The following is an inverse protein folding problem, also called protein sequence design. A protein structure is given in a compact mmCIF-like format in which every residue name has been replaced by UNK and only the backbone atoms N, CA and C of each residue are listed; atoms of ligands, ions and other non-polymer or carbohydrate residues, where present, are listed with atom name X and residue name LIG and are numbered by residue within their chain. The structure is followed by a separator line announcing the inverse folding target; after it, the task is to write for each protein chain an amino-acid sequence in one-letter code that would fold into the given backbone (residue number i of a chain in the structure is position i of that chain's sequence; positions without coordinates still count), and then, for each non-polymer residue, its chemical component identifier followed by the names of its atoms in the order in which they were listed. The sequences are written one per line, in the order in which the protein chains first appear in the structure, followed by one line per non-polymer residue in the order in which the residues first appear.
data_IF_190749778834
#
_entry.id   IF_190749778834
#
_cell.length_a   1.000
_cell.length_b   1.000
_cell.length_c   1.000
_cell.angle_alpha   90.00
_cell.angle_beta   90.00
_cell.angle_gamma   90.00
#
_symmetry.space_group_name_H-M   'P 1'
#
loop_
_entity.id
_entity.type
_entity.pdbx_description
1 polymer ?
#
# COMPACT_ATOMS: atom_id res chain seq x y z
N UNK A 1 13.23 24.57 -13.20
CA UNK A 1 11.70 23.27 -14.06
C UNK A 1 11.01 23.14 -13.32
N UNK A 2 9.86 24.00 -13.87
CA UNK A 2 8.73 23.87 -12.81
C UNK A 2 7.43 22.93 -13.01
N UNK A 3 7.11 22.09 -11.80
CA UNK A 3 6.54 21.15 -11.50
C UNK A 3 5.57 20.54 -12.60
N UNK A 4 4.93 20.23 -13.26
CA UNK A 4 3.66 20.18 -14.30
C UNK A 4 2.81 19.34 -13.37
N UNK A 5 2.55 19.48 -12.01
CA UNK A 5 1.74 19.02 -11.25
C UNK A 5 1.03 19.64 -10.21
N UNK A 6 1.46 21.09 -10.50
CA UNK A 6 0.77 22.12 -9.63
C UNK A 6 -1.06 22.13 -9.81
N UNK A 7 -1.39 21.72 -10.31
CA UNK A 7 -2.59 22.06 -10.88
C UNK A 7 -3.25 20.49 -10.74
N UNK A 8 -3.39 19.26 -10.24
CA UNK A 8 -4.30 18.46 -9.45
C UNK A 8 -4.72 18.87 -8.31
N UNK A 9 -5.90 19.12 -8.49
CA UNK A 9 -6.99 18.83 -7.34
C UNK A 9 -7.51 17.92 -6.85
N UNK A 10 -6.59 17.49 -6.29
CA UNK A 10 -7.64 16.09 -5.16
C UNK A 10 -8.54 16.97 -4.61
N UNK A 11 -10.18 15.97 -5.15
CA UNK A 11 -11.42 16.07 -4.50
C UNK A 11 -10.82 16.79 -2.81
N UNK A 12 -11.50 17.52 -2.26
CA UNK A 12 -11.15 17.72 -0.14
C UNK A 12 -11.88 16.32 0.02
N UNK A 13 -11.03 16.07 0.85
CA UNK A 13 -11.10 14.95 1.78
C UNK A 13 -12.02 15.76 2.73
N UNK A 14 -13.29 14.78 3.37
CA UNK A 14 -13.68 15.18 4.46
C UNK A 14 -12.63 15.87 5.39
N UNK A 15 -14.21 17.24 6.15
CA UNK A 15 -13.04 17.97 7.24
C UNK A 15 -12.87 17.11 8.06
N UNK A 16 -13.47 15.86 8.20
CA UNK A 16 -12.44 15.53 9.71
C UNK A 16 -12.68 13.82 9.13
N UNK A 17 -11.92 12.36 9.38
CA UNK A 17 -11.61 11.06 9.26
C UNK A 17 -11.63 10.73 10.21
N UNK A 18 -12.53 9.45 10.49
CA UNK A 18 -13.39 9.52 9.50
C UNK A 18 -14.75 10.11 9.08
N UNK A 19 -15.68 10.00 8.24
CA UNK A 19 -16.17 11.36 7.56
C UNK A 19 -17.45 11.02 9.09
N UNK A 20 -17.50 10.39 9.72
CA UNK A 20 -19.12 10.27 10.80
C UNK A 20 -18.49 9.84 12.28
N UNK A 21 -18.94 9.83 13.11
CA UNK A 21 -18.77 8.84 14.45
C UNK A 21 -18.66 7.40 13.94
N UNK A 22 -19.25 7.11 13.33
CA UNK A 22 -19.31 5.53 12.57
C UNK A 22 -18.44 5.27 11.60
N UNK A 23 -17.72 4.39 11.26
CA UNK A 23 -16.61 4.37 9.98
C UNK A 23 -17.90 4.15 9.23
N UNK A 24 -17.68 4.10 7.54
CA UNK A 24 -18.20 3.61 6.33
C UNK A 24 -18.10 1.86 6.51
N UNK A 25 -19.20 1.23 6.07
CA UNK A 25 -19.16 0.17 5.80
C UNK A 25 -18.36 -0.98 5.30
N UNK A 26 -17.53 -0.22 4.60
CA UNK A 26 -16.69 -0.50 3.75
C UNK A 26 -14.94 -0.59 4.52
N UNK A 27 -15.11 0.13 5.42
CA UNK A 27 -13.97 0.35 6.28
C UNK A 27 -14.46 -0.50 7.50
N UNK A 28 -15.54 -0.37 8.34
CA UNK A 28 -15.30 -1.78 8.88
C UNK A 28 -15.31 -3.14 8.28
N UNK A 29 -15.90 -3.43 7.51
CA UNK A 29 -15.35 -4.86 6.87
C UNK A 29 -14.51 -5.03 6.48
N UNK A 30 -13.07 -4.38 5.77
CA UNK A 30 -12.11 -4.40 5.57
C UNK A 30 -11.21 -4.92 7.12
N UNK A 31 -11.31 -3.94 8.27
CA UNK A 31 -10.60 -3.82 9.22
C UNK A 31 -11.06 -5.13 10.04
N UNK A 32 -12.36 -5.65 9.43
CA UNK A 32 -12.80 -7.07 10.44
C UNK A 32 -12.04 -8.34 9.30
N UNK A 33 -11.45 -8.11 8.17
CA UNK A 33 -11.44 -9.12 7.46
C UNK A 33 -9.70 -9.09 7.88
N UNK A 34 -8.96 -8.04 8.13
CA UNK A 34 -7.27 -7.67 8.53
C UNK A 34 -7.18 -8.49 9.65
N UNK A 35 -8.30 -8.43 10.45
CA UNK A 35 -8.17 -8.78 11.71
C UNK A 35 -8.79 -10.44 12.28
N UNK A 36 -9.00 -11.00 11.32
CA UNK A 36 -9.70 -12.53 11.21
C UNK A 36 -7.96 -13.20 10.10
N UNK A 37 -7.85 -12.54 9.55
CA UNK A 37 -6.17 -12.67 8.37
C UNK A 37 -5.58 -12.58 9.67
N UNK A 38 -5.10 -11.81 10.29
CA UNK A 38 -3.97 -11.38 11.45
C UNK A 38 -4.25 -12.60 12.08
N UNK A 39 -5.53 -13.02 13.00
CA UNK A 39 -5.70 -13.83 13.80
C UNK A 39 -5.39 -15.68 13.46
N UNK A 40 -5.29 -15.90 12.10
CA UNK A 40 -5.69 -17.00 11.65
C UNK A 40 -3.60 -16.97 10.99
N UNK A 41 -2.97 -16.16 10.99
CA UNK A 41 -1.35 -16.00 10.92
C UNK A 41 -0.81 -15.98 12.08
N UNK A 42 -1.25 -15.77 13.18
CA UNK A 42 -1.10 -15.68 14.50
C UNK A 42 -0.16 -14.45 14.31
N UNK A 43 -0.27 -13.54 13.73
CA UNK A 43 0.22 -11.66 14.24
C UNK A 43 0.01 -11.57 15.72
N UNK A 44 0.74 -11.48 16.24
CA UNK A 44 0.81 -10.78 17.80
C UNK A 44 1.04 -9.32 17.65
N UNK A 45 0.34 -8.56 18.51
CA UNK A 45 0.70 -7.13 18.74
C UNK A 45 2.34 -6.69 18.78
N UNK A 46 3.05 -5.83 18.74
CA UNK A 46 4.23 -5.45 18.80
C UNK A 46 5.61 -6.51 18.00
N UNK A 47 4.87 -7.65 17.43
CA UNK A 47 5.80 -7.86 16.38
C UNK A 47 6.30 -7.17 14.91
N UNK A 48 6.83 -7.91 14.35
CA UNK A 48 7.82 -7.16 13.09
C UNK A 48 6.41 -7.06 11.99
N UNK A 49 6.35 -5.69 11.31
CA UNK A 49 5.18 -5.10 10.12
C UNK A 49 5.13 -6.29 9.47
N UNK A 50 3.60 -6.08 9.25
CA UNK A 50 3.37 -6.73 7.85
C UNK A 50 3.21 -5.82 7.02
N UNK A 51 3.76 -6.07 5.38
CA UNK A 51 3.90 -5.56 5.06
C UNK A 51 2.87 -5.49 3.08
N UNK A 52 1.79 -4.43 3.13
CA UNK A 52 1.28 -4.06 2.10
C UNK A 52 1.89 -3.92 0.85
N UNK A 53 1.58 -4.85 -0.22
CA UNK A 53 1.84 -4.04 -1.42
C UNK A 53 0.83 -3.43 -2.00
N UNK A 54 1.52 -2.25 -2.82
CA UNK A 54 0.95 -1.18 -2.67
C UNK A 54 1.35 -0.52 -4.00
N UNK A 55 0.40 -0.61 -5.40
CA UNK A 55 1.18 -0.14 -6.65
C UNK A 55 0.82 1.51 -7.03
N UNK A 56 0.05 1.86 -6.29
CA UNK A 56 -0.73 3.39 -6.74
C UNK A 56 -1.91 3.57 -7.04
N UNK A 57 -2.48 2.25 -7.20
CA UNK A 57 -3.96 2.30 -7.59
C UNK A 57 -5.24 2.06 -6.60
N UNK A 58 -6.16 2.47 -6.87
CA UNK A 58 -7.02 3.38 -5.73
C UNK A 58 -7.23 2.01 -4.73
N UNK A 59 -7.48 0.54 -5.13
CA UNK A 59 -7.49 -0.45 -4.40
C UNK A 59 -6.49 -0.76 -3.53
N UNK A 60 -5.06 -0.44 -4.20
CA UNK A 60 -3.92 -0.99 -3.10
C UNK A 60 -4.04 0.29 -2.16
N UNK A 61 -4.18 1.30 -2.31
CA UNK A 61 -4.22 2.31 -1.35
C UNK A 61 -5.26 2.45 -0.46
N UNK A 62 -6.82 1.86 -0.92
CA UNK A 62 -7.93 1.80 -0.39
C UNK A 62 -7.49 0.41 0.97
N UNK A 63 -6.77 -0.24 0.47
CA UNK A 63 -5.61 -1.69 1.39
C UNK A 63 -4.69 -0.92 2.51
N UNK A 64 -4.02 0.22 1.96
CA UNK A 64 -3.13 0.96 3.01
C UNK A 64 -3.52 1.44 3.71
N UNK A 65 -4.82 2.16 3.40
CA UNK A 65 -6.12 2.88 4.95
C UNK A 65 -6.04 1.96 5.72
N UNK A 66 -7.20 0.85 5.23
CA UNK A 66 -7.52 -0.46 5.86
C UNK A 66 -6.53 -0.68 6.79
N UNK A 67 -5.17 -1.16 6.75
CA UNK A 67 -4.38 -1.53 7.26
C UNK A 67 -3.63 -0.44 8.18
N UNK A 68 -4.10 1.20 7.86
CA UNK A 68 -3.61 1.98 8.75
C UNK A 68 -4.64 2.03 9.91
N UNK A 69 -5.81 1.98 9.74
CA UNK A 69 -6.76 1.66 10.51
C UNK A 69 -6.50 0.74 11.27
N UNK A 70 -6.82 -0.60 10.88
CA UNK A 70 -6.21 -2.00 11.68
C UNK A 70 -5.28 -1.88 12.57
N UNK A 71 -3.88 -1.42 12.57
CA UNK A 71 -3.16 -0.85 13.62
C UNK A 71 -3.37 0.28 14.93
N UNK A 72 -4.13 1.30 14.54
CA UNK A 72 -4.75 1.86 15.35
C UNK A 72 -5.55 1.04 16.21
N UNK A 73 -6.43 0.32 15.83
CA UNK A 73 -7.34 -0.35 16.82
C UNK A 73 -6.97 -1.89 16.96
N UNK A 74 -5.68 -2.09 17.06
CA UNK A 74 -5.35 -3.70 17.28
C UNK A 74 -4.25 -3.21 17.74
N UNK A 75 -2.91 -2.99 17.87
CA UNK A 75 -1.60 -2.17 18.45
C UNK A 75 -0.98 -3.23 17.21
N UNK A 76 -1.43 -4.17 16.50
CA UNK A 76 -0.62 -4.58 14.97
C UNK A 76 0.01 -4.07 14.00
N UNK A 77 1.20 -4.36 13.54
CA UNK A 77 2.30 -3.12 12.72
C UNK A 77 2.02 -3.20 11.28
N UNK A 78 1.78 -2.29 10.72
CA UNK A 78 1.98 -2.64 8.98
C UNK A 78 2.52 -1.82 8.40
N UNK A 79 3.48 -1.86 7.64
CA UNK A 79 4.61 -1.43 6.68
C UNK A 79 3.78 -1.16 4.79
N UNK A 80 4.53 -0.81 4.19
CA UNK A 80 3.76 -0.75 2.75
C UNK A 80 5.39 -0.93 1.94
N UNK A 81 5.25 -1.84 0.74
CA UNK A 81 6.39 -2.23 -0.10
C UNK A 81 5.75 -1.44 -1.20
N UNK A 82 6.07 -0.64 -2.20
CA UNK A 82 5.92 0.00 -3.63
C UNK A 82 7.14 -0.78 -4.43
N UNK A 83 6.89 -1.15 -5.33
CA UNK A 83 7.46 -1.96 -6.42
C UNK A 83 7.27 -1.57 -7.68
N UNK A 84 8.41 -0.61 -8.15
CA UNK A 84 8.14 -0.14 -9.59
C UNK A 84 8.80 -1.58 -10.34
N UNK A 85 8.11 -1.91 -11.60
CA UNK A 85 8.25 -2.78 -13.01
C UNK A 85 9.03 -2.16 -13.87
N UNK A 86 9.06 -0.88 -13.57
CA UNK A 86 9.99 0.48 -14.73
C UNK A 86 9.52 -0.32 -16.44
N UNK A 87 8.17 -0.61 -16.24
CA UNK A 87 7.69 -0.28 -18.05
C UNK A 87 7.28 0.51 -18.31
N UNK A 88 7.33 1.64 -17.83
CA UNK A 88 6.96 3.02 -18.46
C UNK A 88 7.35 4.11 -17.57
N UNK A 89 8.07 5.49 -18.71
CA UNK A 89 8.38 6.49 -17.70
C UNK A 89 7.58 6.94 -16.53
N UNK A 90 6.49 6.65 -16.59
CA UNK A 90 5.16 7.33 -15.89
C UNK A 90 5.38 6.58 -14.13
N UNK A 91 6.02 5.95 -13.79
CA UNK A 91 6.28 4.98 -12.99
C UNK A 91 6.80 5.49 -11.71
N UNK A 92 8.06 6.24 -11.79
CA UNK A 92 8.41 7.18 -10.57
C UNK A 92 7.67 7.97 -9.96
N UNK A 93 7.09 8.57 -10.73
CA UNK A 93 6.39 9.83 -9.86
C UNK A 93 4.85 8.77 -9.16
N UNK A 94 4.20 7.88 -9.89
CA UNK A 94 3.57 7.11 -8.94
C UNK A 94 4.16 5.96 -7.80
N UNK A 95 5.56 5.85 -7.70
CA UNK A 95 6.01 5.52 -6.72
C UNK A 95 5.64 6.05 -5.84
N UNK A 96 6.90 7.42 -6.00
CA UNK A 96 6.71 8.45 -5.00
C UNK A 96 5.59 9.16 -4.50
N UNK A 97 4.60 8.96 -4.80
CA UNK A 97 3.55 9.52 -4.54
C UNK A 97 2.77 8.51 -3.75
N UNK A 98 2.53 7.08 -4.45
CA UNK A 98 2.02 6.18 -3.76
C UNK A 98 2.78 5.94 -2.03
N UNK A 99 4.24 6.36 -2.07
CA UNK A 99 5.04 6.02 -0.74
C UNK A 99 4.57 7.20 -0.18
N UNK A 100 4.40 8.88 -0.70
CA UNK A 100 3.97 9.62 0.35
C UNK A 100 2.74 9.29 0.96
N UNK A 101 1.38 8.73 0.50
CA UNK A 101 0.60 8.82 0.98
C UNK A 101 0.62 7.43 1.73
N UNK A 102 1.25 6.34 1.62
CA UNK A 102 1.59 5.25 2.93
C UNK A 102 2.38 6.05 3.99
N UNK A 103 2.96 6.96 3.88
CA UNK A 103 3.57 7.38 5.36
C UNK A 103 2.38 8.55 5.67
N UNK A 104 2.15 8.83 5.11
CA UNK A 104 0.91 10.38 5.49
C UNK A 104 -0.32 8.97 6.44
N UNK A 105 -0.39 7.74 6.08
CA UNK A 105 -1.00 7.08 6.69
C UNK A 105 -0.81 6.56 7.84
N UNK A 106 0.73 6.35 8.31
CA UNK A 106 1.32 6.32 9.35
C UNK A 106 2.14 5.13 9.28
N UNK A 107 2.07 4.25 8.08
CA UNK A 107 2.67 3.03 7.64
C UNK A 107 3.75 2.84 7.85
N UNK A 108 4.94 2.08 8.57
CA UNK A 108 6.05 1.78 8.69
C UNK A 108 6.85 0.85 9.04
N UNK A 109 7.50 0.40 7.79
CA UNK A 109 8.50 0.82 6.95
C UNK A 109 7.25 1.34 5.90
N UNK A 110 7.79 2.14 5.37
CA UNK A 110 8.02 2.38 3.40
C UNK A 110 8.69 2.46 2.69
N UNK A 111 8.48 1.29 1.94
CA UNK A 111 10.24 0.69 1.30
C UNK A 111 9.85 0.89 -0.16
N UNK A 112 10.71 1.39 -0.80
CA UNK A 112 10.50 1.56 -2.61
C UNK A 112 11.38 0.73 -2.88
N UNK A 113 11.15 -0.52 -4.25
CA UNK A 113 12.25 -0.92 -4.71
C UNK A 113 11.66 -0.88 -6.32
N UNK A 114 13.19 -1.11 -7.16
CA UNK A 114 12.99 -1.13 -8.31
C UNK A 114 13.21 -2.71 -9.05
N UNK A 115 11.78 -3.23 -9.46
CA UNK A 115 12.30 -4.26 -10.20
C UNK A 115 12.31 -4.68 -11.59
N UNK A 116 13.85 -5.12 -11.90
CA UNK A 116 13.51 -5.60 -13.51
C UNK A 116 12.83 -6.50 -13.56
N UNK A 117 12.33 -6.66 -14.42
CA UNK A 117 11.68 -8.05 -15.34
C UNK A 117 12.32 -8.16 -16.37
N UNK A 118 12.81 -9.23 -16.50
CA UNK A 118 14.03 -9.94 -17.52
C UNK A 118 12.52 -10.71 -17.69
N UNK A 119 12.42 -10.55 -19.13
CA UNK A 119 11.12 -11.78 -19.60
C UNK A 119 12.04 -12.97 -20.41
N UNK A 120 11.77 -14.12 -19.21
CA UNK A 120 12.34 -15.42 -19.49
C UNK A 120 11.46 -16.35 -19.52
N UNK A 121 11.02 -16.50 -20.72
CA UNK A 121 9.66 -18.02 -21.13
C UNK A 121 8.32 -17.67 -20.99
N UNK A 122 7.69 -17.77 -19.83
CA UNK A 122 6.52 -18.10 -19.76
C UNK A 122 5.85 -16.77 -19.90
N UNK A 123 6.23 -15.22 -20.38
CA UNK A 123 5.69 -14.21 -20.62
C UNK A 123 5.95 -13.39 -19.81
N UNK A 124 5.71 -11.99 -19.97
CA UNK A 124 5.94 -10.77 -19.13
C UNK A 124 5.23 -10.65 -17.72
N UNK A 125 3.95 -11.02 -17.66
CA UNK A 125 3.08 -11.39 -16.69
C UNK A 125 4.05 -11.91 -15.68
N UNK A 126 3.70 -13.77 -15.89
CA UNK A 126 4.31 -14.44 -15.33
C UNK A 126 6.04 -13.89 -14.85
N UNK A 127 6.91 -13.83 -15.36
CA UNK A 127 8.30 -12.42 -14.81
C UNK A 127 8.12 -11.73 -14.19
N UNK A 128 6.73 -10.62 -13.91
CA UNK A 128 6.66 -9.25 -13.23
C UNK A 128 6.28 -10.19 -11.97
N UNK A 129 5.20 -11.37 -12.27
CA UNK A 129 4.82 -11.20 -10.72
C UNK A 129 5.71 -12.27 -10.09
N UNK A 130 6.81 -13.41 -10.61
CA UNK A 130 7.84 -13.68 -9.96
C UNK A 130 8.85 -12.39 -9.47
N UNK A 131 9.10 -11.33 -10.23
CA UNK A 131 10.18 -10.45 -9.44
C UNK A 131 9.42 -9.98 -8.14
N UNK A 132 7.74 -9.66 -8.23
CA UNK A 132 7.09 -8.92 -7.34
C UNK A 132 7.24 -9.93 -5.88
N UNK A 133 6.78 -11.34 -5.99
CA UNK A 133 7.53 -12.20 -4.83
C UNK A 133 9.32 -12.42 -4.60
N UNK A 134 9.99 -12.17 -5.29
CA UNK A 134 11.54 -11.89 -4.95
C UNK A 134 11.96 -10.97 -3.69
N UNK A 135 10.88 -9.34 -3.96
CA UNK A 135 11.07 -8.79 -3.70
C UNK A 135 10.31 -8.54 -1.90
N UNK A 136 9.78 -9.52 -1.74
CA UNK A 136 8.70 -9.72 -0.59
C UNK A 136 10.00 -10.79 0.52
N UNK A 137 10.55 -11.81 -0.23
CA UNK A 137 11.39 -12.37 0.25
C UNK A 137 12.51 -12.11 1.19
N UNK A 138 13.14 -10.37 0.49
CA UNK A 138 14.98 -9.88 0.95
C UNK A 138 13.84 -8.98 1.73
#
# INVERSE_FOLDING_TARGET
MVSAYSDIQLPKGPDAWPPSTAWPAAMHAGVGRLKALAQRWGLEPGASPVLVAVSGGADSLALAVVAAETQRVTGLRFGAIILDHKLQNVTAEVTQRAAQICKAFGLAPVLTDALQVTEQGDGLEAAARKARYDAFVR
#
